data_IF_542874080338
#
_entry.id   IF_542874080338
#
_cell.length_a   1.000
_cell.length_b   1.000
_cell.length_c   1.000
_cell.angle_alpha   90.00
_cell.angle_beta   90.00
_cell.angle_gamma   90.00
#
_symmetry.space_group_name_H-M   'P 1'
#
loop_
_entity.id
_entity.type
_entity.pdbx_description
1 polymer ?
#
# COMPACT_ATOMS: atom_id res chain seq x y z
N UNK A 1 -20.98 -21.09 -60.88
CA UNK A 1 -20.46 -21.58 -59.27
C UNK A 1 -19.31 -21.22 -59.00
N UNK A 2 -18.62 -20.93 -58.80
CA UNK A 2 -17.19 -20.36 -58.37
C UNK A 2 -17.07 -18.73 -58.35
N UNK A 3 -17.91 -18.04 -58.63
CA UNK A 3 -18.01 -16.35 -57.87
C UNK A 3 -19.24 -16.23 -57.23
N UNK A 4 -20.00 -17.31 -57.14
CA UNK A 4 -21.18 -17.15 -55.74
C UNK A 4 -20.55 -17.69 -54.55
N UNK A 5 -19.79 -19.06 -54.85
CA UNK A 5 -19.35 -19.27 -53.24
C UNK A 5 -18.15 -18.32 -53.10
N UNK A 6 -17.61 -17.19 -53.65
CA UNK A 6 -16.45 -16.56 -53.29
C UNK A 6 -16.91 -15.29 -52.59
N UNK A 7 -18.37 -14.49 -53.37
CA UNK A 7 -19.68 -13.75 -53.04
C UNK A 7 -19.72 -14.53 -51.33
N UNK A 8 -20.15 -15.76 -51.43
CA UNK A 8 -20.91 -16.25 -49.78
C UNK A 8 -19.44 -16.53 -48.75
N UNK A 9 -18.46 -16.34 -49.23
CA UNK A 9 -17.09 -16.19 -48.31
C UNK A 9 -16.53 -15.09 -48.01
N UNK A 10 -16.92 -14.03 -48.57
CA UNK A 10 -16.79 -12.71 -48.64
C UNK A 10 -17.51 -12.00 -47.44
N UNK A 11 -18.96 -12.49 -47.84
CA UNK A 11 -19.98 -12.14 -46.64
C UNK A 11 -19.80 -12.40 -45.57
N UNK A 12 -19.04 -14.08 -45.28
CA UNK A 12 -19.15 -14.80 -44.04
C UNK A 12 -17.76 -13.89 -43.58
N UNK A 13 -16.64 -13.63 -43.93
CA UNK A 13 -15.40 -12.95 -43.42
C UNK A 13 -16.09 -11.77 -42.90
N UNK A 14 -16.62 -10.41 -44.07
CA UNK A 14 -17.43 -9.29 -43.46
C UNK A 14 -18.42 -9.59 -42.73
N UNK A 15 -19.07 -10.59 -41.97
CA UNK A 15 -19.68 -10.78 -41.02
C UNK A 15 -18.83 -11.09 -39.96
N UNK A 16 -17.46 -11.66 -39.82
CA UNK A 16 -17.04 -12.13 -38.47
C UNK A 16 -16.56 -10.92 -37.96
N UNK A 17 -16.12 -9.65 -39.22
CA UNK A 17 -16.03 -8.22 -38.56
C UNK A 17 -16.83 -7.24 -37.62
N UNK A 18 -18.10 -7.84 -37.91
CA UNK A 18 -19.22 -7.17 -37.19
C UNK A 18 -19.12 -7.25 -35.60
N UNK A 19 -18.07 -7.44 -34.91
CA UNK A 19 -18.06 -7.81 -33.43
C UNK A 19 -18.59 -6.49 -32.37
N UNK A 20 -20.01 -6.78 -32.25
CA UNK A 20 -20.60 -5.78 -31.27
C UNK A 20 -19.73 -5.22 -30.35
N UNK A 21 -18.68 -4.42 -30.79
CA UNK A 21 -18.34 -3.58 -29.60
C UNK A 21 -18.88 -3.03 -28.03
N UNK A 22 -20.25 -2.24 -29.09
CA UNK A 22 -21.01 -1.78 -27.95
C UNK A 22 -22.13 -3.07 -26.86
N UNK A 23 -21.80 -4.00 -27.70
CA UNK A 23 -22.16 -5.27 -26.46
C UNK A 23 -21.23 -5.45 -25.11
N UNK A 24 -19.75 -5.23 -25.05
CA UNK A 24 -18.88 -5.21 -24.31
C UNK A 24 -19.14 -4.04 -23.54
N UNK A 25 -19.54 -3.08 -23.55
CA UNK A 25 -20.35 -1.56 -22.83
C UNK A 25 -21.42 -2.64 -22.43
N UNK A 26 -21.03 -2.87 -21.16
CA UNK A 26 -21.65 -2.85 -19.89
C UNK A 26 -21.80 -1.96 -18.90
N UNK A 27 -22.76 -1.03 -19.07
CA UNK A 27 -22.97 -0.18 -18.51
C UNK A 27 -23.21 -0.53 -16.51
N UNK A 28 -22.06 -0.83 -15.48
CA UNK A 28 -21.81 -1.12 -14.41
C UNK A 28 -23.48 -0.35 -13.50
N UNK A 29 -24.62 -1.16 -13.39
CA UNK A 29 -25.66 -0.68 -13.04
C UNK A 29 -24.89 -1.33 -11.14
N UNK A 30 -25.16 -0.06 -10.43
CA UNK A 30 -25.26 -0.45 -9.10
C UNK A 30 -24.45 1.27 -8.40
N UNK A 31 -24.40 1.11 -7.12
CA UNK A 31 -23.69 2.33 -6.60
C UNK A 31 -22.07 2.28 -6.53
N UNK A 32 -21.74 1.56 -7.39
CA UNK A 32 -20.24 2.25 -8.08
C UNK A 32 -19.68 2.23 -9.20
N UNK A 33 -19.83 4.01 -8.90
CA UNK A 33 -20.00 4.54 -10.26
C UNK A 33 -18.64 3.94 -11.27
N UNK A 34 -18.35 4.61 -12.10
CA UNK A 34 -17.07 4.54 -12.88
C UNK A 34 -15.96 5.10 -11.84
N UNK A 35 -14.40 4.26 -12.01
CA UNK A 35 -13.84 4.85 -11.13
C UNK A 35 -13.47 6.54 -11.43
N UNK A 36 -13.32 7.22 -12.34
CA UNK A 36 -13.33 8.39 -12.50
C UNK A 36 -14.60 9.30 -11.89
N UNK A 37 -15.24 8.80 -11.51
CA UNK A 37 -16.86 9.34 -10.52
C UNK A 37 -16.77 9.51 -9.12
N UNK A 38 -16.03 8.22 -8.87
CA UNK A 38 -15.55 7.66 -7.40
C UNK A 38 -14.69 8.83 -6.60
N UNK A 39 -13.85 9.53 -7.02
CA UNK A 39 -13.24 10.78 -6.41
C UNK A 39 -13.56 11.94 -5.91
N UNK A 40 -14.51 12.14 -6.57
CA UNK A 40 -14.95 13.61 -6.62
C UNK A 40 -15.52 14.30 -5.10
N UNK A 41 -16.23 13.49 -4.11
CA UNK A 41 -16.62 14.46 -2.70
C UNK A 41 -15.98 13.78 -1.55
N UNK A 42 -16.32 14.26 -0.79
CA UNK A 42 -15.52 14.26 0.46
C UNK A 42 -15.48 12.99 0.89
N UNK A 43 -17.00 12.90 1.02
CA UNK A 43 -17.33 11.30 1.63
C UNK A 43 -17.21 10.42 0.74
N UNK A 44 -16.76 9.81 -0.69
CA UNK A 44 -16.06 9.38 -1.12
C UNK A 44 -14.56 8.90 -1.01
N UNK A 45 -13.82 9.95 -0.72
CA UNK A 45 -12.86 10.10 -0.46
C UNK A 45 -12.35 9.48 0.96
N UNK A 46 -13.12 9.89 2.18
CA UNK A 46 -13.12 9.24 3.38
C UNK A 46 -13.38 8.04 3.42
N UNK A 47 -14.55 6.94 2.46
CA UNK A 47 -13.88 5.86 1.86
C UNK A 47 -13.23 5.09 1.45
N UNK A 48 -12.57 5.71 0.87
CA UNK A 48 -11.31 5.20 0.01
C UNK A 48 -10.08 5.25 1.15
N UNK A 49 -10.29 6.57 1.95
CA UNK A 49 -9.37 6.29 2.93
C UNK A 49 -9.37 5.08 4.09
N UNK A 50 -10.52 4.91 4.18
CA UNK A 50 -11.34 3.67 5.41
C UNK A 50 -10.71 2.74 4.54
N UNK A 51 -10.92 2.35 3.10
CA UNK A 51 -10.40 1.35 2.23
C UNK A 51 -8.94 0.65 2.67
N UNK A 52 -8.14 1.95 2.67
CA UNK A 52 -6.47 1.53 2.93
C UNK A 52 -6.21 1.14 4.19
N UNK A 53 -7.31 1.84 5.50
CA UNK A 53 -6.76 1.48 6.97
C UNK A 53 -7.39 0.27 6.95
N UNK A 54 -8.50 -0.24 6.22
CA UNK A 54 -9.41 -2.07 6.38
C UNK A 54 -7.91 -3.24 5.80
N UNK A 55 -7.07 -2.72 4.30
CA UNK A 55 -6.40 -3.22 4.11
C UNK A 55 -5.22 -3.70 4.87
N UNK A 56 -4.50 -2.51 5.72
CA UNK A 56 -3.73 -3.34 6.79
C UNK A 56 -4.53 -4.00 7.54
N UNK A 57 -5.45 -3.90 7.83
CA UNK A 57 -6.31 -4.67 8.85
C UNK A 57 -6.32 -6.26 8.24
N UNK A 58 -6.57 -6.36 7.00
CA UNK A 58 -6.52 -7.61 6.48
C UNK A 58 -5.13 -8.09 6.10
N UNK A 59 -4.15 -7.25 5.95
CA UNK A 59 -2.53 -7.69 6.05
C UNK A 59 -1.91 -7.92 7.17
N UNK A 60 -2.04 -7.35 8.31
CA UNK A 60 -1.57 -7.32 9.67
C UNK A 60 -1.13 -8.75 9.93
N UNK A 61 -1.92 -10.30 9.84
CA UNK A 61 -2.11 -11.26 10.04
C UNK A 61 -0.73 -12.01 10.12
N UNK A 62 -0.63 -11.37 8.56
CA UNK A 62 0.89 -12.63 7.32
C UNK A 62 1.63 -11.63 8.02
N UNK A 63 1.20 -10.12 7.90
CA UNK A 63 2.55 -9.10 7.84
C UNK A 63 3.59 -9.94 9.14
N UNK A 64 2.48 -9.53 10.61
CA UNK A 64 2.66 -9.81 12.20
C UNK A 64 3.76 -10.81 12.19
N UNK A 65 3.04 -12.53 11.21
CA UNK A 65 3.61 -13.49 12.02
C UNK A 65 4.84 -13.90 10.98
N UNK A 66 5.31 -13.42 9.34
CA UNK A 66 5.88 -13.54 8.85
C UNK A 66 7.42 -12.29 9.77
N UNK A 67 7.19 -11.69 10.03
CA UNK A 67 8.48 -10.57 10.87
C UNK A 67 8.47 -11.32 12.16
N UNK A 68 7.77 -11.76 12.67
CA UNK A 68 7.97 -12.04 14.23
C UNK A 68 8.61 -13.27 14.30
N UNK A 69 8.07 -14.68 13.28
CA UNK A 69 8.46 -15.87 12.94
C UNK A 69 10.41 -15.88 12.11
N UNK A 70 10.40 -14.81 11.70
CA UNK A 70 11.65 -15.21 10.89
C UNK A 70 12.77 -14.79 12.10
N UNK A 71 12.43 -14.07 13.37
CA UNK A 71 13.34 -13.74 14.09
C UNK A 71 13.75 -15.06 15.18
N UNK A 72 14.45 -14.99 16.07
CA UNK A 72 14.96 -15.92 16.98
C UNK A 72 14.13 -15.98 18.09
N UNK A 73 13.47 -14.75 18.57
CA UNK A 73 12.78 -14.40 19.77
C UNK A 73 11.55 -15.31 19.82
N UNK A 74 10.98 -15.69 18.70
CA UNK A 74 9.61 -16.49 18.22
C UNK A 74 9.34 -17.46 17.96
N UNK A 75 8.89 -18.52 18.56
CA UNK A 75 8.71 -20.12 18.30
C UNK A 75 7.07 -20.13 17.93
N UNK A 76 7.14 -20.69 16.99
CA UNK A 76 5.89 -21.17 15.94
C UNK A 76 5.17 -22.62 16.91
N UNK A 77 4.14 -22.21 18.11
CA UNK A 77 3.59 -22.94 18.76
C UNK A 77 2.32 -23.82 17.88
N UNK A 78 1.53 -24.94 18.43
CA UNK A 78 0.94 -25.83 17.95
C UNK A 78 0.44 -26.20 18.70
N UNK A 79 -0.64 -27.65 18.93
CA UNK A 79 -1.15 -28.75 19.11
C UNK A 79 -0.25 -29.78 18.78
N UNK A 80 0.59 -29.90 17.51
CA UNK A 80 1.49 -30.62 16.84
C UNK A 80 2.02 -30.43 15.89
N UNK A 81 3.26 -30.75 15.75
CA UNK A 81 4.03 -30.70 14.44
C UNK A 81 3.04 -30.60 12.67
N UNK A 82 3.43 -29.89 11.90
CA UNK A 82 2.24 -29.65 10.45
C UNK A 82 0.82 -29.36 11.17
N UNK A 83 0.46 -28.72 11.93
CA UNK A 83 -0.42 -27.71 12.56
C UNK A 83 -0.71 -26.15 11.70
N UNK A 84 0.01 -25.88 11.10
CA UNK A 84 0.21 -25.08 10.33
C UNK A 84 2.00 -24.31 9.59
N UNK A 85 1.93 -25.67 8.13
CA UNK A 85 3.14 -25.58 7.99
C UNK A 85 4.00 -24.24 7.28
N UNK A 86 3.20 -23.36 6.74
CA UNK A 86 3.74 -22.13 6.27
C UNK A 86 4.58 -21.43 8.07
N UNK A 87 3.71 -20.93 8.51
CA UNK A 87 4.34 -20.40 9.92
C UNK A 87 5.57 -21.26 10.70
N UNK A 88 5.54 -22.89 10.32
CA UNK A 88 6.43 -23.85 11.28
C UNK A 88 7.69 -23.52 10.10
N UNK A 89 7.35 -23.21 8.46
CA UNK A 89 8.66 -22.80 8.19
C UNK A 89 9.16 -21.81 7.90
N UNK A 90 8.76 -20.58 8.13
CA UNK A 90 9.11 -19.62 8.74
C UNK A 90 10.08 -19.47 9.69
N UNK A 91 9.54 -19.89 10.58
CA UNK A 91 10.00 -20.24 12.16
C UNK A 91 11.80 -21.38 11.79
N UNK A 92 11.67 -21.92 10.94
CA UNK A 92 12.63 -23.18 10.46
C UNK A 92 13.21 -22.83 9.14
N UNK A 93 12.67 -21.60 8.71
CA UNK A 93 13.64 -21.23 7.86
C UNK A 93 14.06 -22.02 6.55
N UNK A 94 13.24 -22.90 6.41
CA UNK A 94 12.67 -23.92 5.50
C UNK A 94 11.73 -23.23 4.22
N UNK A 95 11.42 -22.05 4.08
CA UNK A 95 10.09 -21.31 3.48
C UNK A 95 10.67 -21.12 2.40
N UNK A 96 9.93 -21.65 1.03
CA UNK A 96 10.73 -21.13 -0.75
C UNK A 96 9.65 -19.90 -0.73
N UNK A 97 9.44 -19.84 -2.21
CA UNK A 97 8.31 -18.71 -3.09
C UNK A 97 7.15 -18.96 -2.75
N UNK A 98 6.54 -20.22 -2.70
CA UNK A 98 5.30 -20.89 -2.52
C UNK A 98 4.74 -20.82 -1.03
N UNK A 99 5.50 -20.28 0.03
CA UNK A 99 4.86 -19.73 1.43
C UNK A 99 3.84 -18.57 1.15
N UNK A 100 2.84 -19.11 1.63
CA UNK A 100 1.42 -18.45 1.66
C UNK A 100 1.80 -17.22 2.45
N UNK A 101 2.12 -16.98 3.31
CA UNK A 101 2.52 -16.09 4.50
C UNK A 101 3.46 -15.01 3.66
N UNK A 102 4.26 -15.50 3.24
CA UNK A 102 5.22 -14.49 2.34
C UNK A 102 4.48 -14.06 1.02
N UNK A 103 3.35 -14.89 0.06
CA UNK A 103 2.98 -14.45 -0.60
C UNK A 103 1.79 -13.30 -0.46
N UNK A 104 1.27 -13.71 0.82
CA UNK A 104 0.25 -12.74 1.26
C UNK A 104 0.41 -10.83 1.97
N UNK A 105 2.17 -11.49 2.49
CA UNK A 105 2.45 -9.91 2.71
C UNK A 105 2.53 -9.40 1.38
N UNK A 106 3.46 -10.04 0.40
CA UNK A 106 3.63 -9.05 -0.68
C UNK A 106 2.60 -8.96 -1.38
N UNK A 107 1.61 -9.45 -1.61
CA UNK A 107 0.15 -9.03 -2.51
C UNK A 107 -0.30 -7.58 -1.63
N UNK A 108 -0.37 -8.43 -0.35
CA UNK A 108 -1.23 -6.86 0.38
C UNK A 108 -0.92 -6.00 0.49
N UNK A 109 0.81 -5.54 0.25
CA UNK A 109 1.45 -4.50 0.35
C UNK A 109 1.16 -4.01 -0.84
N UNK A 110 1.01 -4.36 -2.29
CA UNK A 110 1.63 -4.07 -3.60
C UNK A 110 -0.32 -3.60 -3.82
N UNK A 111 -1.51 -4.27 -2.81
CA UNK A 111 -2.61 -4.08 -3.20
C UNK A 111 -3.08 -2.59 -2.39
N UNK A 112 -2.15 -2.53 -1.37
CA UNK A 112 -2.37 -1.33 -0.82
C UNK A 112 -1.58 -0.08 -1.43
N UNK A 113 -0.62 -0.18 -1.95
CA UNK A 113 -0.12 0.72 -2.94
C UNK A 113 -0.61 0.77 -4.22
N UNK A 114 -1.41 -0.06 -4.64
CA UNK A 114 -2.56 0.84 -5.46
C UNK A 114 -3.52 1.40 -5.34
N UNK A 115 -3.79 1.31 -3.58
CA UNK A 115 -4.98 2.04 -3.50
C UNK A 115 -4.42 3.54 -3.09
N UNK A 116 -3.20 3.53 -2.63
CA UNK A 116 -2.60 4.69 -2.47
C UNK A 116 -2.43 5.87 -3.83
N UNK A 117 -1.88 4.80 -4.82
CA UNK A 117 -2.17 5.55 -5.98
C UNK A 117 -3.15 6.01 -6.81
N UNK A 118 -4.52 5.27 -6.68
CA UNK A 118 -5.64 5.80 -6.87
C UNK A 118 -5.98 7.03 -6.00
N UNK A 119 -5.39 6.72 -4.72
CA UNK A 119 -5.86 8.02 -3.99
C UNK A 119 -4.80 9.47 -4.25
N UNK A 120 -3.73 9.14 -4.64
CA UNK A 120 -2.59 10.43 -4.89
C UNK A 120 -2.93 10.88 -6.17
N UNK A 121 -3.23 9.90 -7.69
CA UNK A 121 -3.50 10.67 -8.78
C UNK A 121 -5.13 11.11 -8.81
N UNK A 122 -5.76 10.10 -8.59
CA UNK A 122 -7.55 10.83 -8.42
C UNK A 122 -7.76 11.50 -7.99
N UNK A 123 -7.51 12.37 -6.63
CA UNK A 123 -7.75 13.00 -5.49
C UNK A 123 -7.31 14.47 -5.96
N UNK A 124 -8.40 15.50 -6.67
CA UNK A 124 -8.04 16.90 -6.09
C UNK A 124 -7.59 17.33 -5.08
N UNK A 125 -6.38 17.95 -5.01
CA UNK A 125 -6.26 18.67 -3.94
C UNK A 125 -6.77 19.96 -3.50
N UNK A 126 -7.94 20.01 -3.23
CA UNK A 126 -9.58 21.44 -3.18
C UNK A 126 -9.77 21.38 -1.91
N UNK A 127 -9.83 20.48 -1.12
CA UNK A 127 -10.33 20.49 0.22
C UNK A 127 -9.71 20.42 1.14
N UNK A 128 -9.58 20.52 2.61
CA UNK A 128 -8.56 20.05 3.77
C UNK A 128 -8.93 18.42 3.32
N UNK A 129 -10.08 17.74 3.73
CA UNK A 129 -9.94 16.30 3.79
C UNK A 129 -10.08 15.72 2.55
N UNK A 130 -8.89 15.99 1.28
CA UNK A 130 -8.61 15.51 0.26
C UNK A 130 -7.22 15.55 0.45
N UNK A 131 -6.80 16.60 1.12
CA UNK A 131 -4.99 16.92 0.94
C UNK A 131 -4.92 16.32 2.12
N UNK A 132 -5.78 16.21 3.29
CA UNK A 132 -5.33 14.99 4.03
C UNK A 132 -5.43 13.90 3.73
N UNK A 133 -6.47 13.26 2.58
CA UNK A 133 -6.31 11.88 2.41
C UNK A 133 -4.99 11.57 1.08
N UNK A 134 -4.72 12.37 0.58
CA UNK A 134 -3.11 12.49 -0.26
C UNK A 134 -2.06 12.47 0.65
N UNK A 135 -1.71 13.26 1.83
CA UNK A 135 -1.14 13.17 2.84
C UNK A 135 -0.72 11.50 3.27
N UNK A 136 -2.11 10.89 4.19
CA UNK A 136 -1.92 9.81 4.51
C UNK A 136 -1.76 8.23 3.51
N UNK A 137 -2.03 8.88 2.07
CA UNK A 137 -1.75 7.60 0.90
C UNK A 137 -0.31 7.90 0.69
N UNK A 138 -0.12 9.16 0.66
CA UNK A 138 1.77 8.78 0.67
C UNK A 138 2.39 8.62 1.67
N UNK A 139 1.81 8.56 3.38
CA UNK A 139 2.18 7.61 4.25
C UNK A 139 2.30 6.14 3.75
N UNK A 140 1.24 5.77 3.41
CA UNK A 140 0.90 4.38 3.49
C UNK A 140 1.71 3.77 2.55
N UNK A 141 1.82 4.52 1.17
CA UNK A 141 2.92 3.92 0.16
C UNK A 141 4.18 4.10 0.31
N UNK A 142 4.71 4.83 1.24
CA UNK A 142 5.74 4.95 1.56
C UNK A 142 6.14 3.92 3.21
N UNK A 143 5.57 3.65 3.54
CA UNK A 143 5.45 2.33 4.75
C UNK A 143 5.26 1.38 3.79
N UNK A 144 4.90 0.87 3.03
CA UNK A 144 4.33 -0.53 2.23
C UNK A 144 6.12 -0.46 1.23
N UNK A 145 6.64 0.10 0.60
CA UNK A 145 7.95 0.21 0.54
C UNK A 145 8.89 0.38 0.95
N UNK A 146 8.85 0.82 2.76
CA UNK A 146 9.62 0.15 3.57
C UNK A 146 9.29 -1.16 4.21
N UNK A 147 8.36 -1.78 4.20
CA UNK A 147 8.09 -3.27 4.33
C UNK A 147 9.25 -3.90 3.07
N UNK A 148 8.66 -3.36 1.66
CA UNK A 148 9.17 -4.18 0.81
C UNK A 148 10.78 -4.27 0.48
N UNK A 149 11.05 -2.86 0.90
CA UNK A 149 12.73 -2.89 1.09
C UNK A 149 13.40 -3.92 2.42
N UNK A 150 12.45 -3.80 3.31
CA UNK A 150 13.01 -4.49 4.38
C UNK A 150 13.08 -5.63 4.22
N UNK A 151 12.22 -6.06 3.68
CA UNK A 151 11.61 -7.48 4.23
C UNK A 151 12.16 -8.35 2.62
N UNK A 152 12.60 -7.73 1.53
CA UNK A 152 13.25 -8.37 0.25
C UNK A 152 14.41 -7.68 -0.57
N UNK A 153 14.96 -5.98 0.37
CA UNK A 153 16.36 -5.33 -0.55
C UNK A 153 15.61 -5.17 -1.88
N UNK A 154 15.33 -5.87 -2.58
CA UNK A 154 14.85 -5.48 -4.07
C UNK A 154 13.49 -5.81 -4.31
N UNK A 155 12.62 -4.83 -4.78
CA UNK A 155 11.33 -5.32 -5.05
C UNK A 155 10.50 -4.16 -6.42
N UNK A 156 9.56 -4.80 -7.21
CA UNK A 156 8.84 -3.66 -8.12
C UNK A 156 8.81 -2.47 -7.34
N UNK A 157 9.23 -0.82 -7.74
CA UNK A 157 8.88 0.06 -7.94
C UNK A 157 7.68 0.62 -8.30
N UNK A 158 6.31 0.78 -7.47
CA UNK A 158 4.83 1.16 -8.32
C UNK A 158 4.96 2.78 -8.14
N UNK A 159 4.63 3.38 -8.02
CA UNK A 159 4.55 5.02 -8.02
C UNK A 159 3.55 5.48 -8.81
N UNK A 160 2.77 4.95 -9.95
CA UNK A 160 1.74 5.46 -10.39
C UNK A 160 0.65 4.58 -10.67
N UNK A 161 -0.66 4.21 -10.79
CA UNK A 161 -1.19 3.74 -11.83
C UNK A 161 -0.71 3.20 -13.09
N UNK A 162 -0.07 1.73 -12.73
CA UNK A 162 0.20 0.84 -14.16
C UNK A 162 -0.91 1.14 -15.24
N UNK A 163 -0.25 1.27 -16.53
CA UNK A 163 -0.65 0.69 -17.86
C UNK A 163 -0.53 -0.25 -18.38
N UNK A 164 -1.68 -0.90 -19.17
CA UNK A 164 -1.31 -2.32 -19.26
C UNK A 164 -0.03 -2.65 -19.89
N UNK A 165 0.96 -2.07 -20.54
CA UNK A 165 2.40 -2.14 -21.36
C UNK A 165 2.89 -2.36 -19.82
N UNK A 166 2.92 -2.06 -18.56
CA UNK A 166 3.83 -1.69 -17.49
C UNK A 166 3.13 -3.24 -16.58
N UNK A 167 2.36 -3.50 -16.70
CA UNK A 167 2.35 -4.79 -15.83
C UNK A 167 3.31 -5.99 -15.47
N UNK A 168 4.65 -5.66 -16.15
CA UNK A 168 5.40 -6.47 -16.36
C UNK A 168 6.69 -5.48 -15.86
N UNK A 169 6.82 -5.39 -13.95
CA UNK A 169 7.79 -4.44 -13.59
C UNK A 169 9.03 -4.95 -12.97
N UNK A 170 10.24 -4.84 -13.60
CA UNK A 170 12.01 -5.34 -12.76
C UNK A 170 11.81 -5.05 -11.49
N UNK A 171 12.59 -5.84 -10.28
CA UNK A 171 12.57 -5.40 -9.32
C UNK A 171 13.23 -3.90 -9.33
N UNK A 172 13.34 -2.86 -8.66
CA UNK A 172 14.25 -1.42 -8.60
C UNK A 172 15.25 -2.01 -7.18
N UNK A 173 16.14 -1.12 -7.41
CA UNK A 173 17.12 -1.14 -6.20
C UNK A 173 16.92 -0.62 -5.26
N UNK A 174 17.26 -1.25 -4.07
CA UNK A 174 17.56 -1.01 -2.60
C UNK A 174 17.31 0.51 -2.14
N UNK A 175 18.17 1.59 -3.18
CA UNK A 175 18.38 2.73 -3.17
C UNK A 175 17.18 3.71 -3.71
N UNK A 176 16.86 2.92 -4.42
CA UNK A 176 15.42 3.53 -5.35
C UNK A 176 14.49 3.20 -4.34
N UNK A 177 14.01 2.02 -4.21
CA UNK A 177 12.66 1.79 -2.58
C UNK A 177 12.92 3.03 -2.19
N UNK A 178 14.07 2.73 -1.23
CA UNK A 178 14.57 4.22 -0.30
C UNK A 178 14.20 5.32 -0.55
N UNK A 179 14.57 6.05 -1.48
CA UNK A 179 14.40 7.31 -2.32
C UNK A 179 12.82 7.31 -2.04
N UNK A 180 12.10 6.32 -2.91
CA UNK A 180 10.74 6.81 -2.53
C UNK A 180 9.76 6.79 -1.18
N UNK A 181 10.40 6.19 -0.28
CA UNK A 181 9.98 6.06 1.30
C UNK A 181 10.18 7.38 1.67
N UNK A 182 10.99 7.77 1.33
CA UNK A 182 11.95 9.54 1.67
C UNK A 182 11.21 10.24 1.15
N UNK A 183 10.68 9.97 0.11
CA UNK A 183 10.20 11.72 -1.06
C UNK A 183 8.76 11.19 -0.62
N UNK A 184 7.68 10.47 -0.22
CA UNK A 184 6.81 10.07 -0.12
C UNK A 184 6.31 10.67 1.55
N UNK A 185 7.35 10.19 2.57
CA UNK A 185 7.00 10.57 3.75
C UNK A 185 7.57 12.61 3.97
N UNK A 186 8.32 13.00 3.05
CA UNK A 186 8.34 14.00 3.38
C UNK A 186 7.59 15.12 2.72
N UNK A 187 6.58 14.53 1.51
CA UNK A 187 6.13 14.83 1.05
C UNK A 187 4.73 15.16 2.07
N UNK A 188 4.20 14.10 2.65
CA UNK A 188 2.90 13.77 3.21
C UNK A 188 3.18 14.69 4.67
N UNK A 189 4.74 14.89 5.08
CA UNK A 189 4.88 16.14 6.09
C UNK A 189 4.86 17.61 5.60
N UNK A 190 5.23 17.60 4.25
CA UNK A 190 5.52 19.49 4.05
C UNK A 190 4.05 19.23 3.90
N UNK A 191 3.43 18.80 2.96
CA UNK A 191 1.85 19.28 2.68
C UNK A 191 1.12 19.93 4.27
N UNK A 192 1.59 19.54 5.18
CA UNK A 192 1.05 19.93 6.42
C UNK A 192 -0.40 19.70 6.87
N UNK A 193 -1.07 18.73 5.88
CA UNK A 193 -2.21 18.42 6.16
C UNK A 193 -2.78 17.32 7.19
N UNK A 194 -1.74 16.51 7.67
CA UNK A 194 -1.80 15.30 8.47
C UNK A 194 -1.85 16.07 9.90
N UNK A 195 -3.48 15.68 10.94
CA UNK A 195 -3.72 16.13 11.83
C UNK A 195 -2.45 15.86 12.80
N UNK A 196 -2.30 16.86 13.89
CA UNK A 196 -1.70 16.87 14.82
C UNK A 196 -2.04 16.50 16.35
N UNK A 197 -2.07 15.61 16.80
CA UNK A 197 -2.85 15.89 18.49
C UNK A 197 -2.16 16.97 19.06
N UNK A 198 -3.21 17.18 19.94
CA UNK A 198 -3.15 18.64 20.97
C UNK A 198 -2.05 17.78 22.46
N UNK A 199 -2.03 17.11 22.56
CA UNK A 199 -1.47 16.27 23.53
C UNK A 199 -1.56 15.01 24.40
N UNK A 200 -0.69 14.23 25.05
CA UNK A 200 -0.92 12.69 25.03
C UNK A 200 -2.05 12.18 25.05
N UNK A 201 -3.27 12.74 25.71
CA UNK A 201 -4.94 11.93 26.23
C UNK A 201 -5.72 12.57 24.66
N UNK A 202 -4.98 12.94 23.50
CA UNK A 202 -5.78 13.32 22.40
C UNK A 202 -5.55 11.75 21.49
N UNK A 203 -6.87 11.10 21.77
CA UNK A 203 -6.66 9.69 21.59
C UNK A 203 -7.86 9.04 20.09
N UNK A 204 -8.44 10.47 20.40
CA UNK A 204 -9.34 10.70 19.12
C UNK A 204 -8.04 10.98 17.33
N UNK A 205 -7.84 11.72 17.65
CA UNK A 205 -6.57 12.16 16.60
C UNK A 205 -5.42 11.23 16.63
N UNK A 206 -4.92 10.61 17.13
CA UNK A 206 -4.36 9.37 16.99
C UNK A 206 -4.65 8.36 16.54
N UNK A 207 -6.03 8.36 16.19
CA UNK A 207 -6.66 6.55 15.90
C UNK A 207 -6.28 6.88 14.04
N UNK A 208 -5.86 8.00 13.60
CA UNK A 208 -5.57 7.76 12.40
C UNK A 208 -3.93 8.73 12.16
N UNK A 209 -3.15 8.25 11.02
CA UNK A 209 -2.41 8.76 10.39
C UNK A 209 -1.40 10.71 11.37
N UNK A 210 -0.99 10.81 11.95
CA UNK A 210 -0.84 12.30 12.47
C UNK A 210 0.52 12.48 12.17
N UNK A 211 1.13 13.59 12.09
CA UNK A 211 2.38 14.63 11.81
C UNK A 211 3.51 13.62 12.28
N UNK A 212 3.07 13.88 13.57
CA UNK A 212 4.07 13.15 14.66
C UNK A 212 4.56 11.62 14.26
N UNK A 213 3.80 11.41 13.45
CA UNK A 213 3.73 9.18 13.26
C UNK A 213 4.89 9.38 11.98
N UNK A 214 4.35 10.30 10.99
CA UNK A 214 4.95 10.47 9.72
C UNK A 214 5.76 11.06 10.03
N UNK A 215 6.99 11.74 10.76
CA UNK A 215 7.95 11.88 11.60
C UNK A 215 8.86 10.76 11.53
N UNK A 216 8.52 10.02 13.11
CA UNK A 216 8.33 9.28 13.06
C UNK A 216 9.16 7.59 12.17
N UNK A 217 8.37 7.66 11.30
CA UNK A 217 8.72 6.76 10.11
C UNK A 217 9.35 7.28 9.46
N UNK A 218 9.78 8.37 9.16
CA UNK A 218 10.71 8.90 8.67
C UNK A 218 12.07 9.01 9.28
N UNK A 219 12.42 9.49 10.32
CA UNK A 219 13.62 8.28 11.16
C UNK A 219 14.03 7.64 11.45
N UNK A 220 12.55 6.37 11.45
CA UNK A 220 12.77 5.27 11.21
C UNK A 220 13.56 4.68 9.81
N UNK A 221 13.09 5.47 9.08
CA UNK A 221 13.73 5.16 7.75
C UNK A 221 15.11 5.56 7.38
N UNK A 222 15.50 6.63 8.16
CA UNK A 222 16.92 7.47 7.72
C UNK A 222 17.96 6.26 9.11
N UNK A 223 17.16 5.23 10.28
CA UNK A 223 18.11 4.98 10.90
C UNK A 223 18.59 3.44 10.12
N UNK A 224 17.45 3.00 9.31
CA UNK A 224 17.84 1.56 8.46
C UNK A 224 18.99 1.99 7.86
N UNK A 225 18.80 2.97 6.97
CA UNK A 225 19.59 3.29 6.05
C UNK A 225 21.63 3.86 6.93
N UNK A 226 21.17 3.88 8.05
CA UNK A 226 22.33 4.47 8.45
C UNK A 226 22.22 6.12 8.46
N UNK A 227 21.40 6.69 8.50
CA UNK A 227 21.63 8.42 8.16
C UNK A 227 21.42 8.73 9.52
N UNK A 228 22.13 8.52 10.84
CA UNK A 228 21.96 8.95 11.71
C UNK A 228 21.84 10.04 12.19
N UNK A 229 22.21 11.16 11.62
CA UNK A 229 22.22 12.44 11.58
C UNK A 229 20.71 13.21 11.37
N UNK A 230 19.91 12.68 10.01
CA UNK A 230 18.91 13.05 10.08
C UNK A 230 17.93 12.08 10.83
N UNK A 231 18.15 10.94 10.94
CA UNK A 231 16.98 10.67 12.10
C UNK A 231 16.93 11.16 13.44
N UNK A 232 18.44 11.58 13.87
CA UNK A 232 17.96 12.37 15.31
C UNK A 232 17.29 13.47 15.11
N UNK A 233 17.69 14.64 14.08
CA UNK A 233 16.85 15.83 13.96
C UNK A 233 15.13 15.82 13.84
N UNK A 234 15.09 14.51 12.98
CA UNK A 234 13.50 14.33 12.96
C UNK A 234 12.53 13.82 13.99
N UNK A 235 13.79 12.76 14.54
CA UNK A 235 13.08 11.73 15.80
C UNK A 235 13.16 12.75 17.22
N UNK A 236 14.03 13.93 17.34
CA UNK A 236 13.89 15.12 18.29
C UNK A 236 12.43 15.78 17.80
N UNK A 237 12.31 16.30 16.68
CA UNK A 237 11.00 16.91 16.62
C UNK A 237 9.82 16.07 17.28
N UNK A 238 9.83 14.38 17.28
CA UNK A 238 8.46 13.83 17.57
C UNK A 238 8.51 14.60 19.30
N UNK A 239 9.49 13.80 19.85
CA UNK A 239 10.04 14.09 21.40
C UNK A 239 9.74 15.44 21.77
N UNK A 240 10.62 16.06 20.92
CA UNK A 240 9.75 17.98 22.13
C UNK A 240 8.81 17.93 21.81
N UNK A 241 7.85 17.82 20.48
CA UNK A 241 5.90 18.04 20.59
C UNK A 241 5.61 17.74 21.92
N UNK A 242 6.20 16.85 22.64
CA UNK A 242 5.53 16.66 24.05
C UNK A 242 4.46 15.45 23.87
N UNK A 243 3.85 15.55 22.86
CA UNK A 243 2.63 14.94 22.42
C UNK A 243 2.31 12.92 22.53
N UNK A 244 3.53 12.34 22.67
CA UNK A 244 4.02 11.38 22.46
C UNK A 244 4.87 10.97 23.96
N UNK A 245 4.84 9.98 24.86
CA UNK A 245 5.14 9.47 25.89
C UNK A 245 5.16 7.65 25.83
N UNK A 246 6.77 7.51 26.36
CA UNK A 246 6.45 5.99 26.43
C UNK A 246 5.83 5.38 27.58
N UNK A 247 4.59 4.26 27.68
CA UNK A 247 4.14 3.53 28.52
C UNK A 247 4.58 3.45 29.58
N UNK A 248 4.30 3.47 31.21
CA UNK A 248 5.14 3.87 32.34
C UNK A 248 4.62 3.21 33.07
N UNK A 249 3.18 2.29 32.63
CA UNK A 249 2.48 1.55 33.90
C UNK A 249 2.72 0.18 34.11
N UNK A 250 3.28 -0.09 35.32
CA UNK A 250 2.80 -1.54 35.74
C UNK A 250 2.31 -2.06 34.66
N UNK A 251 2.80 -3.95 34.90
CA UNK A 251 2.49 -4.77 33.67
C UNK A 251 1.22 -5.63 34.92
#
# INVERSE_FOLDING_TARGET
MRKNIIYSLLLVVAALFAGCDSRLDIEKHGNMGDQNDFYQTDEQIEQAVASMYSNLKGLYYNWFFTKNLLSDDVWCGGGQRGDNTSLEQLNEYTYGTDNGMIQGVFSGLYGLIYQCNLVIEKVADDTPVKKRAIAEAKFFRAWANFELVTLWGTAPLVDHLLEPGEYRQGNSTPEALWAAVESDLNDAISMNALPSKKNMDDRETGMRVTQEVAKAYLGKAYLFQKKYQEAAIVLNEVVDSKKYDLFRGDY
#
